data_IF_042716505852
#
_entry.id   IF_042716505852
#
_cell.length_a   1.000
_cell.length_b   1.000
_cell.length_c   1.000
_cell.angle_alpha   90.00
_cell.angle_beta   90.00
_cell.angle_gamma   90.00
#
_symmetry.space_group_name_H-M   'P 1'
#
loop_
_entity.id
_entity.type
_entity.pdbx_description
1 polymer ?
#
# COMPACT_ATOMS: atom_id res chain seq x y z
N UNK A 1 -4.30 -12.09 -18.61
CA UNK A 1 -4.26 -10.67 -18.64
C UNK A 1 -5.61 -10.03 -18.02
N UNK A 2 -6.68 -10.60 -18.55
CA UNK A 2 -7.91 -10.39 -17.30
C UNK A 2 -7.79 -10.94 -15.60
N UNK A 3 -6.84 -11.90 -15.28
CA UNK A 3 -6.62 -12.19 -14.31
C UNK A 3 -5.88 -11.58 -13.37
N UNK A 4 -4.73 -10.97 -14.02
CA UNK A 4 -3.38 -10.15 -13.88
C UNK A 4 -4.26 -8.78 -13.54
N UNK A 5 -5.46 -8.06 -14.01
CA UNK A 5 -5.63 -7.08 -14.13
C UNK A 5 -6.68 -7.17 -12.28
N UNK A 6 -7.30 -8.21 -12.27
CA UNK A 6 -8.10 -8.82 -11.16
C UNK A 6 -6.94 -8.63 -9.74
N UNK A 7 -6.23 -8.99 -10.03
CA UNK A 7 -5.38 -9.59 -9.06
C UNK A 7 -4.64 -7.44 -8.79
N UNK A 8 -3.91 -7.00 -9.63
CA UNK A 8 -3.75 -5.87 -9.29
C UNK A 8 -4.47 -4.99 -9.09
N UNK A 9 -5.82 -5.08 -9.31
CA UNK A 9 -7.27 -4.31 -8.74
C UNK A 9 -7.46 -4.45 -7.59
N UNK A 10 -7.20 -5.81 -7.24
CA UNK A 10 -7.54 -5.95 -5.76
C UNK A 10 -6.45 -5.69 -4.72
N UNK A 11 -5.21 -5.54 -5.16
CA UNK A 11 -3.95 -5.07 -4.26
C UNK A 11 -4.31 -3.87 -4.04
N UNK A 12 -4.27 -2.69 -5.52
CA UNK A 12 -4.74 -1.75 -5.30
C UNK A 12 -5.58 -1.30 -4.14
N UNK A 13 -7.10 -2.19 -4.30
CA UNK A 13 -8.33 -1.99 -3.32
C UNK A 13 -7.52 -1.87 -1.64
N UNK A 14 -6.41 -3.58 -2.05
CA UNK A 14 -6.19 -3.49 -0.51
C UNK A 14 -5.51 -2.90 0.18
N UNK A 15 -4.60 -2.07 -0.62
CA UNK A 15 -3.23 -1.22 -0.49
C UNK A 15 -4.22 0.63 0.43
N UNK A 16 -5.13 0.80 -0.35
CA UNK A 16 -6.27 2.02 -0.08
C UNK A 16 -7.03 1.63 0.69
N UNK A 17 -7.56 0.01 1.10
CA UNK A 17 -8.48 0.16 2.49
C UNK A 17 -7.17 0.18 3.69
N UNK A 18 -6.23 -0.11 3.82
CA UNK A 18 -5.19 0.10 4.77
C UNK A 18 -4.25 1.52 4.88
N UNK A 19 -4.20 1.89 3.63
CA UNK A 19 -3.97 4.00 4.07
C UNK A 19 -5.47 4.87 4.28
N UNK A 20 -6.38 3.96 3.98
CA UNK A 20 -7.79 4.54 4.12
C UNK A 20 -8.04 4.73 5.84
N UNK A 21 -7.81 3.59 6.25
CA UNK A 21 -7.87 2.86 7.49
C UNK A 21 -6.76 3.85 8.21
N UNK A 22 -5.79 4.06 8.27
CA UNK A 22 -4.70 5.06 8.73
C UNK A 22 -4.74 6.35 8.63
N UNK A 23 -5.31 7.06 7.59
CA UNK A 23 -5.91 8.31 8.09
C UNK A 23 -7.46 8.99 8.39
N UNK A 24 -8.39 7.40 8.31
CA UNK A 24 -9.60 7.79 9.16
C UNK A 24 -9.35 7.66 10.65
N UNK A 25 -7.96 6.96 11.03
CA UNK A 25 -8.02 7.26 12.68
C UNK A 25 -7.48 8.12 13.07
N UNK A 26 -6.12 9.14 12.06
CA UNK A 26 -4.83 10.45 12.47
C UNK A 26 -6.06 11.45 11.94
N UNK A 27 -7.03 11.31 11.21
CA UNK A 27 -8.25 12.40 10.90
C UNK A 27 -9.09 12.47 11.80
N UNK A 28 -9.75 11.50 12.97
CA UNK A 28 -10.63 11.62 13.23
C UNK A 28 -10.54 12.36 14.50
N UNK A 29 -11.47 13.08 15.28
CA UNK A 29 -11.59 13.86 16.65
C UNK A 29 -11.45 13.48 17.44
N UNK A 30 -10.72 12.94 18.60
CA UNK A 30 -10.70 11.94 19.25
C UNK A 30 -12.18 12.55 20.40
N UNK A 31 -12.44 13.71 20.46
CA UNK A 31 -13.59 14.38 21.10
C UNK A 31 -14.82 13.51 20.99
N UNK A 32 -14.80 13.61 19.92
CA UNK A 32 -16.12 13.37 18.94
C UNK A 32 -16.02 11.67 18.71
N UNK A 33 -15.31 11.16 18.86
CA UNK A 33 -15.24 9.28 19.20
C UNK A 33 -15.35 8.92 20.39
N UNK A 34 -14.92 9.80 21.57
CA UNK A 34 -15.07 9.58 22.52
C UNK A 34 -16.88 10.04 23.34
N UNK A 35 -17.35 10.81 22.75
CA UNK A 35 -18.92 11.09 23.01
C UNK A 35 -19.88 10.19 21.99
N UNK A 36 -19.58 9.77 20.87
CA UNK A 36 -20.06 8.33 20.62
C UNK A 36 -19.90 7.07 21.30
N UNK A 37 -18.12 6.64 21.50
CA UNK A 37 -18.69 5.88 22.94
C UNK A 37 -19.22 5.66 24.21
N UNK A 38 -19.53 6.76 24.25
CA UNK A 38 -20.37 7.10 25.65
C UNK A 38 -21.78 7.11 25.43
N UNK A 39 -22.20 7.50 24.20
CA UNK A 39 -23.33 7.18 23.51
C UNK A 39 -23.61 5.49 23.21
N UNK A 40 -22.89 4.62 23.41
CA UNK A 40 -22.44 2.98 23.45
C UNK A 40 -22.41 2.42 21.71
N UNK A 41 -21.78 3.18 21.14
CA UNK A 41 -21.03 3.07 20.03
C UNK A 41 -19.90 2.06 19.84
N UNK A 42 -19.80 1.16 19.69
CA UNK A 42 -18.91 0.24 20.00
C UNK A 42 -17.61 0.30 18.89
N UNK A 43 -18.07 0.41 18.12
CA UNK A 43 -16.98 0.97 16.78
C UNK A 43 -16.25 2.52 17.19
N UNK A 44 -17.19 3.40 17.57
CA UNK A 44 -16.25 4.70 17.92
C UNK A 44 -16.10 4.63 19.17
N UNK A 45 -15.78 3.43 20.22
CA UNK A 45 -15.35 2.72 21.52
C UNK A 45 -13.82 2.23 20.88
N UNK A 46 -13.66 1.68 19.85
CA UNK A 46 -12.88 1.12 19.51
C UNK A 46 -11.61 1.62 18.51
N UNK A 47 -12.36 2.84 17.80
CA UNK A 47 -11.45 3.63 17.25
C UNK A 47 -11.28 4.79 18.23
N UNK A 48 -11.69 4.89 18.88
CA UNK A 48 -11.14 5.94 19.86
C UNK A 48 -9.66 5.37 20.92
N UNK A 49 -9.99 3.95 21.09
CA UNK A 49 -8.59 3.12 21.31
C UNK A 49 -7.70 2.79 20.59
N UNK A 50 -7.40 2.46 19.30
CA UNK A 50 -6.71 2.94 18.50
C UNK A 50 -6.07 4.42 18.06
N UNK A 51 -6.82 5.56 18.39
CA UNK A 51 -6.44 6.55 18.05
C UNK A 51 -5.51 7.47 19.37
N UNK A 52 -6.27 6.47 20.70
CA UNK A 52 -5.16 6.58 21.70
C UNK A 52 -3.69 5.86 21.86
N UNK A 53 -3.91 4.87 21.37
CA UNK A 53 -2.72 3.74 21.29
C UNK A 53 -2.18 3.86 19.74
N UNK A 54 -1.86 4.90 19.26
CA UNK A 54 -1.78 5.02 17.89
C UNK A 54 0.19 3.79 17.50
N UNK A 55 0.93 3.91 18.68
CA UNK A 55 1.86 3.31 18.39
C UNK A 55 1.82 1.22 18.13
N UNK A 56 0.34 0.96 18.23
CA UNK A 56 0.44 -0.20 17.74
C UNK A 56 -0.77 -0.28 16.27
N UNK A 57 -1.12 0.24 16.58
CA UNK A 57 -2.28 0.98 15.53
C UNK A 57 -1.51 1.07 13.90
N UNK A 58 -0.67 2.41 13.73
CA UNK A 58 0.34 2.56 12.78
C UNK A 58 0.89 1.41 12.09
N UNK A 59 2.19 0.61 13.13
CA UNK A 59 2.99 -0.08 12.49
C UNK A 59 2.72 -1.02 11.80
N UNK A 60 1.47 -1.88 12.65
CA UNK A 60 0.43 -3.06 11.83
C UNK A 60 0.19 -2.44 10.55
N UNK A 61 -0.53 -1.21 10.19
CA UNK A 61 -1.03 -0.99 8.61
C UNK A 61 0.01 -0.49 8.41
N UNK A 62 0.87 0.13 8.44
CA UNK A 62 2.43 -0.04 7.55
C UNK A 62 2.94 -1.55 6.73
N UNK A 63 2.89 -2.30 7.87
CA UNK A 63 3.59 -3.85 7.08
C UNK A 63 2.09 -4.20 6.55
N UNK A 64 1.21 -3.71 6.48
CA UNK A 64 -0.39 -4.14 5.71
C UNK A 64 0.07 -3.17 4.16
N UNK A 65 0.58 -2.24 4.27
CA UNK A 65 0.56 -1.57 2.75
C UNK A 65 1.97 -1.88 2.44
N UNK A 66 3.03 -2.65 2.72
CA UNK A 66 3.95 -3.00 2.15
C UNK A 66 4.19 -4.43 1.78
N UNK A 67 3.45 -5.35 2.33
CA UNK A 67 3.10 -6.48 2.05
C UNK A 67 2.59 -6.39 0.55
N UNK A 68 1.00 -5.93 0.48
CA UNK A 68 0.45 -5.58 -0.25
C UNK A 68 1.12 -4.85 -1.89
N UNK A 69 1.97 -3.80 -1.25
CA UNK A 69 2.86 -3.25 -2.31
C UNK A 69 4.58 -4.45 -2.84
N UNK A 70 4.51 -5.11 -2.31
CA UNK A 70 5.48 -5.88 -2.67
C UNK A 70 4.38 -7.06 -3.43
N UNK A 71 3.72 -7.82 -3.26
CA UNK A 71 2.89 -8.01 -4.11
C UNK A 71 2.48 -8.17 -5.13
N UNK A 72 1.93 -6.52 -5.26
CA UNK A 72 1.57 -5.45 -6.49
C UNK A 72 2.92 -5.74 -7.38
N UNK A 73 3.81 -5.43 -7.02
CA UNK A 73 5.19 -5.17 -7.40
C UNK A 73 5.63 -6.60 -7.87
N UNK A 74 5.10 -7.84 -7.55
CA UNK A 74 6.01 -8.84 -8.17
C UNK A 74 4.93 -9.12 -8.97
N UNK A 75 4.06 -9.21 -8.78
CA UNK A 75 2.62 -9.41 -9.59
C UNK A 75 2.64 -8.56 -10.84
N UNK A 76 2.79 -7.18 -10.92
CA UNK A 76 2.58 -6.19 -12.20
C UNK A 76 4.30 -6.04 -12.51
N UNK A 77 5.50 -6.57 -11.72
CA UNK A 77 6.72 -6.05 -12.10
C UNK A 77 7.59 -6.27 -13.27
N UNK A 78 7.02 -7.07 -14.11
CA UNK A 78 7.61 -8.23 -15.22
C UNK A 78 7.42 -7.15 -16.30
N UNK A 79 6.37 -6.82 -16.35
CA UNK A 79 5.94 -5.89 -17.67
C UNK A 79 6.95 -4.65 -17.37
N UNK A 80 7.12 -4.09 -16.43
CA UNK A 80 7.25 -2.75 -16.32
C UNK A 80 8.72 -2.78 -16.19
N UNK A 81 9.32 -4.10 -15.99
CA UNK A 81 10.61 -4.07 -15.95
C UNK A 81 10.99 -4.52 -17.56
N UNK A 82 10.22 -5.22 -18.42
CA UNK A 82 10.97 -5.86 -19.67
C UNK A 82 10.39 -3.74 -20.71
N UNK A 83 9.23 -3.10 -20.71
CA UNK A 83 9.25 -1.77 -20.54
C UNK A 83 10.32 -0.59 -20.96
N UNK A 84 10.69 -0.85 -19.51
CA UNK A 84 11.84 -0.12 -18.92
C UNK A 84 13.14 -0.57 -19.48
N UNK A 85 13.50 -1.98 -19.42
CA UNK A 85 14.49 -2.31 -19.88
C UNK A 85 14.84 -1.77 -21.53
N UNK A 86 13.79 -1.93 -22.15
CA UNK A 86 13.53 -1.59 -23.70
C UNK A 86 13.71 0.05 -24.02
N UNK A 87 13.49 0.82 -22.74
CA UNK A 87 13.18 2.14 -23.00
C UNK A 87 14.90 2.67 -22.20
N UNK A 88 15.48 1.88 -21.55
CA UNK A 88 17.16 2.23 -21.05
C UNK A 88 18.11 1.86 -22.46
N UNK A 89 17.27 0.41 -22.84
CA UNK A 89 18.39 0.20 -24.29
C UNK A 89 18.50 1.11 -25.34
N UNK A 90 17.32 1.50 -25.91
CA UNK A 90 17.16 2.57 -26.28
C UNK A 90 17.61 3.94 -26.32
N UNK A 91 17.70 4.32 -25.29
CA UNK A 91 17.69 6.18 -25.30
C UNK A 91 18.82 6.33 -24.16
N UNK A 92 19.62 4.98 -23.80
CA UNK A 92 19.92 4.97 -22.50
C UNK A 92 21.93 5.31 -23.06
N UNK A 93 22.57 5.46 -22.05
CA UNK A 93 23.99 5.88 -22.17
C UNK A 93 24.40 4.83 -22.13
N UNK A 94 25.85 3.89 -22.82
CA UNK A 94 26.18 3.06 -23.16
C UNK A 94 26.65 2.33 -21.67
N UNK A 95 26.62 3.12 -20.80
CA UNK A 95 26.71 2.56 -19.11
C UNK A 95 25.68 1.87 -18.80
N UNK A 96 24.21 2.50 -19.35
CA UNK A 96 23.50 2.04 -18.92
C UNK A 96 22.36 0.51 -19.22
N UNK A 97 22.97 0.98 -20.95
CA UNK A 97 23.07 -0.07 -21.86
C UNK A 97 23.59 -1.37 -21.47
N UNK A 98 24.72 -1.38 -20.88
CA UNK A 98 24.87 -2.48 -19.88
C UNK A 98 24.62 -2.95 -18.41
N UNK A 99 24.21 -1.70 -17.90
CA UNK A 99 23.32 -2.05 -16.69
C UNK A 99 22.05 -2.92 -16.90
N UNK A 100 21.28 -2.54 -17.99
CA UNK A 100 19.80 -2.79 -18.54
C UNK A 100 19.95 -4.24 -18.58
N UNK A 101 21.13 -5.25 -18.63
CA UNK A 101 21.08 -6.93 -18.75
C UNK A 101 19.97 -7.36 -17.40
N UNK A 102 19.51 -7.93 -17.71
CA UNK A 102 19.29 -8.84 -16.99
C UNK A 102 19.48 -9.64 -15.62
N UNK A 103 19.68 -9.54 -14.44
CA UNK A 103 20.18 -9.77 -13.12
C UNK A 103 20.32 -11.77 -13.51
N UNK A 104 19.34 -11.68 -13.71
CA UNK A 104 18.94 -13.10 -13.97
C UNK A 104 19.42 -14.03 -15.63
N UNK A 105 20.34 -14.42 -15.29
CA UNK A 105 21.75 -15.26 -16.03
C UNK A 105 22.70 -16.30 -15.44
#
# INVERSE_FOLDING_TARGET
MLEQLLIVLALILANGFFSGAEMAIVASRRGRLRQLAEQGDQAAAKALDLALSPDKFLPTVQIGITLVGTLAAAYGGDRVVSVLAEWLTTNGSDAMKSAARPIAL
#
